data_IF_323891492502
#
_entry.id   IF_323891492502
#
_cell.length_a   1.000
_cell.length_b   1.000
_cell.length_c   1.000
_cell.angle_alpha   90.00
_cell.angle_beta   90.00
_cell.angle_gamma   90.00
#
_symmetry.space_group_name_H-M   'P 1'
#
loop_
_entity.id
_entity.type
_entity.pdbx_description
1 polymer ?
#
# COMPACT_ATOMS: atom_id res chain seq x y z
N UNK A 1 16.00 -38.22 16.37
CA UNK A 1 15.83 -37.01 15.51
C UNK A 1 15.46 -36.15 16.53
N UNK A 2 16.14 -35.12 16.72
CA UNK A 2 16.07 -33.32 18.05
C UNK A 2 14.69 -32.87 17.76
N UNK A 3 14.00 -32.82 18.61
CA UNK A 3 12.96 -32.01 18.11
C UNK A 3 12.94 -30.65 17.50
N UNK A 4 12.49 -30.61 16.45
CA UNK A 4 12.41 -29.33 15.76
C UNK A 4 11.95 -28.22 15.87
N UNK A 5 12.57 -27.21 16.33
CA UNK A 5 12.74 -25.87 17.52
C UNK A 5 11.95 -25.04 16.03
N UNK A 6 11.45 -25.46 15.30
CA UNK A 6 11.10 -24.17 14.63
C UNK A 6 9.28 -23.48 15.44
N UNK A 7 9.74 -21.97 15.14
CA UNK A 7 8.48 -21.10 16.11
C UNK A 7 7.08 -21.48 15.50
N UNK A 8 6.04 -21.50 16.44
CA UNK A 8 4.71 -21.67 15.24
C UNK A 8 4.72 -21.41 13.97
N UNK A 9 3.85 -21.69 13.18
CA UNK A 9 3.24 -21.40 11.89
C UNK A 9 2.78 -20.17 12.30
N UNK A 10 3.59 -19.07 11.06
CA UNK A 10 2.17 -17.81 11.40
C UNK A 10 1.85 -17.92 10.14
N UNK A 11 0.40 -17.77 10.22
CA UNK A 11 -0.44 -17.37 9.46
C UNK A 11 0.12 -15.83 8.34
N UNK A 12 0.83 -16.08 7.25
CA UNK A 12 0.28 -14.85 6.76
C UNK A 12 -0.04 -14.51 5.50
N UNK A 13 -0.43 -13.04 5.79
CA UNK A 13 -1.57 -13.25 4.47
C UNK A 13 -0.85 -12.10 3.52
N UNK A 14 -1.14 -12.34 2.13
CA UNK A 14 -0.58 -11.54 0.80
C UNK A 14 -1.76 -10.50 0.92
N UNK A 15 -0.99 -9.30 1.20
CA UNK A 15 -2.33 -7.70 0.78
C UNK A 15 -1.28 -7.25 -0.71
N UNK A 16 -0.68 -8.01 -1.27
CA UNK A 16 -0.36 -7.41 -2.82
C UNK A 16 -1.18 -7.79 -4.02
N UNK A 17 -1.58 -6.80 -4.91
CA UNK A 17 -2.10 -6.71 -5.87
C UNK A 17 -0.95 -7.58 -7.47
N UNK A 18 -0.82 -8.47 -8.12
CA UNK A 18 0.07 -9.16 -8.92
C UNK A 18 0.34 -7.72 -9.79
N UNK A 19 1.53 -7.93 -9.95
CA UNK A 19 2.09 -6.98 -11.35
C UNK A 19 2.01 -7.44 -12.92
N UNK A 20 1.05 -7.18 -13.97
CA UNK A 20 0.83 -7.81 -14.89
C UNK A 20 1.38 -6.67 -15.82
N UNK A 21 2.19 -7.05 -16.77
CA UNK A 21 2.26 -6.34 -17.62
C UNK A 21 1.56 -5.46 -18.61
N UNK A 22 1.66 -4.14 -18.72
CA UNK A 22 0.28 -3.21 -19.34
C UNK A 22 -0.90 -3.05 -18.48
N UNK A 23 -0.83 -3.95 -17.87
CA UNK A 23 -2.38 -3.88 -17.25
C UNK A 23 -2.30 -3.51 -15.48
N UNK A 24 -1.40 -2.93 -15.18
CA UNK A 24 -1.31 -2.54 -13.36
C UNK A 24 -1.91 -1.01 -14.04
N UNK A 25 -2.57 -0.92 -13.03
CA UNK A 25 -3.28 0.70 -13.01
C UNK A 25 -1.55 1.27 -12.52
N UNK A 26 -2.07 2.90 -12.81
CA UNK A 26 -0.87 3.96 -13.11
C UNK A 26 -1.36 4.96 -12.53
N UNK A 27 -1.14 6.25 -12.23
CA UNK A 27 -1.20 7.56 -12.26
C UNK A 27 -1.04 8.17 -13.63
N UNK A 28 -2.06 9.02 -14.06
CA UNK A 28 -1.49 9.76 -14.96
C UNK A 28 0.11 10.15 -15.57
N UNK A 29 0.22 9.76 -16.47
CA UNK A 29 1.86 9.83 -16.73
C UNK A 29 2.92 9.20 -15.96
N UNK A 30 2.72 8.32 -14.88
CA UNK A 30 3.62 7.61 -14.94
C UNK A 30 4.04 6.49 -15.58
N UNK A 31 5.32 5.67 -15.78
CA UNK A 31 5.51 4.82 -16.58
C UNK A 31 5.15 3.35 -16.31
N UNK A 32 4.10 2.90 -17.29
CA UNK A 32 3.77 1.56 -16.80
C UNK A 32 4.65 0.31 -16.82
N UNK A 33 4.29 -0.40 -16.02
CA UNK A 33 4.78 -1.59 -15.83
C UNK A 33 5.13 -2.40 -16.49
N UNK A 34 5.99 -2.87 -16.86
CA UNK A 34 6.68 -3.85 -17.80
C UNK A 34 7.87 -5.02 -17.54
N UNK A 35 7.26 -6.17 -17.79
CA UNK A 35 8.17 -7.58 -17.37
C UNK A 35 8.58 -8.09 -19.25
N UNK A 36 9.90 -7.88 -19.52
CA UNK A 36 10.41 -8.14 -20.80
C UNK A 36 11.64 -9.18 -20.82
N UNK A 37 11.29 -10.46 -20.76
CA UNK A 37 12.32 -11.24 -21.16
C UNK A 37 13.17 -10.92 -22.36
N UNK A 38 14.71 -11.44 -21.40
CA UNK A 38 15.80 -10.35 -21.89
C UNK A 38 16.76 -11.24 -22.59
N UNK A 39 16.93 -12.57 -21.65
CA UNK A 39 17.42 -13.90 -21.24
C UNK A 39 16.37 -15.08 -21.22
N UNK A 40 16.38 -16.41 -22.08
CA UNK A 40 15.53 -17.66 -21.89
C UNK A 40 16.44 -18.66 -22.36
N UNK A 41 16.11 -19.38 -21.41
CA UNK A 41 16.62 -21.16 -20.95
C UNK A 41 16.04 -21.84 -22.52
N UNK A 42 14.83 -20.95 -22.93
CA UNK A 42 14.13 -21.89 -24.27
C UNK A 42 14.72 -21.48 -25.53
N UNK A 43 15.68 -19.89 -25.19
CA UNK A 43 17.01 -20.02 -26.33
C UNK A 43 17.85 -20.27 -26.59
N UNK A 44 18.36 -20.91 -25.33
CA UNK A 44 19.70 -21.68 -25.00
C UNK A 44 21.00 -21.14 -23.86
N UNK A 45 20.00 -19.32 -23.27
CA UNK A 45 20.72 -18.79 -22.37
C UNK A 45 20.49 -19.67 -21.12
N UNK A 46 21.43 -19.39 -20.23
CA UNK A 46 21.63 -20.03 -18.92
C UNK A 46 20.52 -20.01 -17.78
N UNK A 47 19.79 -18.46 -18.12
CA UNK A 47 19.20 -18.56 -16.87
C UNK A 47 17.68 -17.63 -18.00
N UNK A 48 16.67 -17.70 -16.77
CA UNK A 48 15.30 -16.74 -17.56
C UNK A 48 15.85 -15.23 -16.67
N UNK A 49 15.90 -14.37 -17.29
CA UNK A 49 16.45 -13.05 -16.72
C UNK A 49 14.85 -12.07 -17.47
N UNK A 50 14.83 -11.22 -16.74
CA UNK A 50 13.48 -10.09 -17.44
C UNK A 50 13.99 -8.83 -16.87
N UNK A 51 13.74 -7.57 -17.46
CA UNK A 51 14.25 -6.56 -17.39
C UNK A 51 12.49 -5.95 -17.01
N UNK A 52 12.58 -5.46 -16.15
CA UNK A 52 11.66 -4.68 -15.18
C UNK A 52 11.64 -3.29 -15.52
N UNK A 53 10.60 -2.59 -16.29
CA UNK A 53 10.09 -1.04 -16.15
C UNK A 53 9.14 -0.66 -15.03
N UNK A 54 9.23 0.11 -14.23
CA UNK A 54 7.98 0.33 -13.15
C UNK A 54 8.42 2.09 -12.30
N UNK A 55 7.45 2.61 -12.20
CA UNK A 55 7.85 3.64 -11.37
C UNK A 55 7.53 3.38 -9.91
N UNK A 56 8.20 4.27 -8.94
CA UNK A 56 8.12 4.02 -7.69
C UNK A 56 6.57 3.65 -7.11
N UNK A 57 5.45 4.52 -7.68
CA UNK A 57 4.50 3.80 -7.29
C UNK A 57 3.47 3.09 -8.19
N UNK A 58 4.07 2.18 -8.50
CA UNK A 58 3.63 1.08 -9.54
C UNK A 58 2.92 0.28 -8.42
N UNK A 59 1.63 -0.06 -8.47
CA UNK A 59 1.17 -1.76 -8.26
C UNK A 59 1.13 -1.40 -6.18
N UNK A 60 1.33 -2.19 -5.47
CA UNK A 60 1.28 -2.44 -3.95
C UNK A 60 2.35 -1.48 -3.84
N UNK A 61 2.56 -0.55 -3.02
CA UNK A 61 3.54 0.04 -2.55
C UNK A 61 3.65 0.63 -1.59
N UNK A 62 5.27 1.90 -0.88
CA UNK A 62 5.65 2.52 0.08
C UNK A 62 6.11 4.00 -0.30
N UNK A 63 4.89 5.22 -0.16
CA UNK A 63 5.47 6.09 0.18
C UNK A 63 6.21 6.84 1.35
N UNK A 64 7.70 7.45 0.81
CA UNK A 64 8.43 7.77 1.65
C UNK A 64 8.40 9.40 1.54
N UNK A 65 8.52 10.58 2.60
CA UNK A 65 8.31 11.48 2.63
C UNK A 65 8.98 12.65 1.47
N UNK A 66 10.33 11.52 1.37
CA UNK A 66 10.88 12.61 -0.41
C UNK A 66 9.67 12.77 -1.27
N UNK A 67 8.60 11.65 -1.70
CA UNK A 67 7.44 11.67 -2.86
C UNK A 67 7.26 13.28 -2.33
N UNK A 68 7.16 13.88 -1.76
CA UNK A 68 6.06 15.10 -1.16
C UNK A 68 7.38 16.44 -0.79
N UNK A 69 8.16 15.56 -0.03
CA UNK A 69 8.78 16.62 0.70
C UNK A 69 10.44 16.86 -0.09
N UNK A 70 10.58 18.13 -0.50
CA UNK A 70 12.66 17.91 -1.15
C UNK A 70 13.42 17.22 -0.15
N UNK A 71 13.27 17.65 1.07
CA UNK A 71 14.42 17.32 2.16
C UNK A 71 13.83 15.92 3.09
N UNK A 72 12.81 15.62 2.15
CA UNK A 72 12.15 14.12 3.42
C UNK A 72 12.98 13.49 2.63
N UNK A 73 12.47 12.57 3.79
CA UNK A 73 13.73 11.46 3.88
C UNK A 73 13.14 10.17 2.72
N UNK A 74 14.03 9.63 2.29
CA UNK A 74 13.77 8.33 0.88
C UNK A 74 13.84 7.39 1.68
N UNK A 75 13.27 6.23 0.72
CA UNK A 75 12.84 5.04 1.34
C UNK A 75 13.79 4.00 2.06
N UNK A 76 15.09 4.37 1.43
CA UNK A 76 16.23 3.43 2.14
C UNK A 76 16.45 4.25 3.67
N UNK A 77 16.14 5.25 3.76
CA UNK A 77 16.61 5.97 5.61
C UNK A 77 15.08 5.71 5.79
N UNK A 78 14.29 4.97 5.77
CA UNK A 78 12.78 4.76 6.85
C UNK A 78 13.52 3.46 7.71
N UNK A 79 12.73 3.59 8.90
CA UNK A 79 13.02 3.00 10.42
C UNK A 79 12.48 1.72 9.53
N UNK A 80 12.63 0.31 9.42
CA UNK A 80 12.40 -0.82 9.07
C UNK A 80 11.33 -1.33 10.20
N UNK A 81 11.40 -1.27 11.58
CA UNK A 81 11.13 -1.77 12.30
C UNK A 81 9.48 -0.99 12.27
N UNK A 82 9.16 -0.13 11.40
CA UNK A 82 7.81 0.62 11.03
C UNK A 82 6.85 -0.25 10.21
N UNK A 83 7.91 -1.26 9.28
CA UNK A 83 7.47 -1.84 8.07
C UNK A 83 7.93 -3.32 7.72
N UNK A 84 8.69 -3.62 9.58
CA UNK A 84 8.15 -4.97 9.54
C UNK A 84 7.81 -5.55 11.05
N UNK A 85 6.86 -5.86 10.97
CA UNK A 85 6.45 -6.49 12.27
C UNK A 85 5.83 -5.29 13.36
N UNK A 86 5.59 -4.20 12.64
CA UNK A 86 4.97 -3.30 13.28
C UNK A 86 3.35 -3.69 13.76
N UNK A 87 3.13 -3.18 15.52
CA UNK A 87 1.62 -3.88 15.56
C UNK A 87 0.83 -2.82 14.60
N UNK A 88 -0.24 -3.41 14.43
CA UNK A 88 -0.91 -2.81 13.32
C UNK A 88 -2.26 -2.47 13.89
N UNK A 89 -3.70 -1.74 13.14
CA UNK A 89 -5.16 -1.89 13.85
C UNK A 89 -5.55 -1.78 12.55
N UNK A 90 -6.72 -2.43 12.13
CA UNK A 90 -7.45 -2.46 10.87
C UNK A 90 -8.37 -2.11 10.63
N UNK A 91 -8.92 -1.12 10.19
CA UNK A 91 -10.42 -0.50 10.78
C UNK A 91 -11.63 -0.58 9.29
N UNK A 92 -12.60 -1.62 9.96
CA UNK A 92 -13.30 -1.34 8.70
C UNK A 92 -14.20 -0.29 8.34
N UNK A 93 -14.29 0.02 6.81
CA UNK A 93 -14.43 1.15 6.18
C UNK A 93 -15.46 0.91 4.62
N UNK A 94 -15.95 -0.91 4.75
CA UNK A 94 -16.31 -1.53 3.63
C UNK A 94 -17.97 -0.45 3.30
N UNK A 95 -18.41 -0.21 4.05
CA UNK A 95 -19.34 0.42 4.21
C UNK A 95 -19.27 1.89 3.22
N UNK A 96 -18.03 3.02 2.94
CA UNK A 96 -17.98 3.67 2.20
C UNK A 96 -17.81 3.46 0.68
N UNK A 97 -18.50 4.11 0.46
CA UNK A 97 -18.91 4.23 -1.85
C UNK A 97 -17.91 4.66 -2.09
N UNK A 98 -18.11 5.09 -3.54
CA UNK A 98 -17.28 5.98 -4.35
C UNK A 98 -17.34 7.60 -3.81
N UNK A 99 -15.60 8.25 -3.78
CA UNK A 99 -15.49 9.47 -3.25
C UNK A 99 -16.15 9.53 -2.35
N UNK A 100 -16.13 8.67 -1.57
CA UNK A 100 -16.47 8.91 0.10
C UNK A 100 -15.61 9.13 0.61
N UNK A 101 -15.81 10.31 1.61
CA UNK A 101 -14.79 11.14 2.52
C UNK A 101 -14.86 10.43 3.60
N UNK A 102 -13.73 9.64 4.48
CA UNK A 102 -13.03 9.08 5.55
C UNK A 102 -13.21 10.29 6.23
N UNK A 103 -14.20 10.14 7.59
CA UNK A 103 -13.75 11.47 8.28
C UNK A 103 -13.75 11.07 9.68
N UNK A 104 -13.12 12.10 11.02
CA UNK A 104 -12.87 11.07 11.97
C UNK A 104 -13.72 9.97 12.56
N UNK A 105 -14.90 10.81 12.60
CA UNK A 105 -15.90 10.07 13.29
C UNK A 105 -16.34 8.65 13.05
N UNK A 106 -15.76 8.08 11.88
CA UNK A 106 -15.76 6.48 11.29
C UNK A 106 -14.59 6.16 11.84
N UNK A 107 -13.61 6.81 12.50
CA UNK A 107 -12.52 6.22 13.19
C UNK A 107 -12.56 6.38 15.05
N UNK A 108 -12.97 7.02 15.15
CA UNK A 108 -13.04 7.57 16.60
C UNK A 108 -12.65 6.20 17.45
N UNK A 109 -14.05 5.46 17.38
CA UNK A 109 -13.87 4.29 18.02
C UNK A 109 -12.22 3.49 18.63
N UNK A 110 -11.43 3.15 17.57
CA UNK A 110 -10.37 2.82 17.18
C UNK A 110 -9.29 3.83 17.71
N UNK A 111 -9.79 4.82 18.18
CA UNK A 111 -8.44 6.08 19.28
C UNK A 111 -7.83 5.08 20.43
N UNK A 112 -8.56 4.43 20.76
CA UNK A 112 -7.40 4.00 22.00
C UNK A 112 -6.41 2.58 21.65
N UNK A 113 -6.62 2.07 20.84
CA UNK A 113 -6.28 1.22 19.68
C UNK A 113 -4.81 1.46 18.86
N UNK A 114 -5.48 2.43 18.40
CA UNK A 114 -3.87 3.62 17.50
C UNK A 114 -3.06 4.00 18.53
N UNK A 115 -3.34 4.40 19.71
CA UNK A 115 -2.61 4.71 20.74
C UNK A 115 -1.63 3.40 20.87
N UNK A 116 -1.38 2.48 20.92
CA UNK A 116 -1.19 1.27 21.25
C UNK A 116 -0.41 0.51 20.19
N UNK A 117 -0.12 1.26 18.98
CA UNK A 117 0.23 0.21 17.68
C UNK A 117 0.94 1.46 16.63
N UNK A 118 1.47 1.59 15.55
CA UNK A 118 2.34 2.03 14.82
C UNK A 118 1.70 2.52 13.37
N UNK A 119 1.05 1.25 12.50
CA UNK A 119 0.04 1.27 11.35
C UNK A 119 -1.40 0.94 11.80
N UNK A 120 -2.05 2.03 10.90
CA UNK A 120 -3.29 1.80 10.65
C UNK A 120 -3.44 1.29 9.41
N UNK A 121 -4.47 0.10 9.18
CA UNK A 121 -5.03 -0.07 7.83
C UNK A 121 -6.46 0.35 7.59
N UNK A 122 -6.34 0.93 6.49
CA UNK A 122 -7.97 1.54 6.40
C UNK A 122 -8.82 0.49 5.03
N UNK A 123 -9.48 -0.37 5.44
CA UNK A 123 -9.86 -1.35 4.77
C UNK A 123 -11.25 -0.54 3.82
N UNK A 124 -11.25 -0.27 2.67
CA UNK A 124 -12.46 -0.19 2.64
C UNK A 124 -12.84 -0.57 1.09
N UNK A 125 -12.44 -1.88 1.07
CA UNK A 125 -12.80 -2.88 0.69
C UNK A 125 -12.66 -2.27 -1.38
N UNK A 126 -11.94 -1.19 -1.75
CA UNK A 126 -11.78 -0.51 -2.49
C UNK A 126 -10.39 -1.24 -3.84
N UNK A 127 -9.82 -2.82 -3.31
CA UNK A 127 -9.28 -3.58 -4.23
C UNK A 127 -10.02 -4.50 -5.10
N UNK A 128 -11.17 -4.55 -4.31
CA UNK A 128 -11.90 -5.19 -5.48
C UNK A 128 -12.47 -5.14 -7.12
N UNK A 129 -12.14 -3.06 -7.11
CA UNK A 129 -12.28 -2.20 -8.74
C UNK A 129 -10.41 -2.44 -8.93
N UNK A 130 -9.30 -3.02 -8.54
CA UNK A 130 -8.57 -3.02 -9.17
C UNK A 130 -8.33 -3.57 -10.59
N UNK A 131 -7.86 -2.21 -11.73
CA UNK A 131 -8.02 -2.61 -13.17
C UNK A 131 -9.55 -2.00 -13.65
N UNK A 132 -10.17 -1.69 -12.87
CA UNK A 132 -11.73 -0.93 -13.36
C UNK A 132 -11.55 0.46 -13.39
N UNK A 133 -12.22 0.88 -14.39
CA UNK A 133 -12.37 2.46 -15.41
C UNK A 133 -12.65 3.19 -13.81
N UNK A 134 -13.61 2.66 -13.09
CA UNK A 134 -13.87 3.69 -12.12
C UNK A 134 -13.00 3.53 -10.52
N UNK A 135 -11.53 2.40 -10.81
CA UNK A 135 -10.44 2.58 -9.66
C UNK A 135 -10.04 3.79 -8.85
N UNK A 136 -9.77 4.76 -9.87
CA UNK A 136 -9.62 6.58 -9.47
C UNK A 136 -10.96 6.88 -8.35
N UNK A 137 -12.19 6.02 -8.51
CA UNK A 137 -13.39 6.98 -7.82
C UNK A 137 -13.21 6.17 -6.09
N UNK A 138 -11.72 6.29 -5.46
CA UNK A 138 -11.81 5.86 -4.38
C UNK A 138 -12.58 6.58 -3.23
N UNK A 139 -12.84 6.01 -2.29
CA UNK A 139 -12.66 6.79 -0.45
C UNK A 139 -11.48 7.23 -0.41
N UNK A 140 -11.91 8.55 0.21
CA UNK A 140 -10.63 9.46 0.58
C UNK A 140 -10.36 9.72 2.28
N UNK A 141 -9.25 9.96 2.57
CA UNK A 141 -9.12 10.68 4.14
C UNK A 141 -9.60 12.50 4.11
N UNK A 142 -9.61 12.57 4.72
CA UNK A 142 -10.11 13.79 5.68
C UNK A 142 -8.81 14.31 5.93
N UNK A 143 -8.42 15.91 5.84
CA UNK A 143 -7.39 16.15 6.34
C UNK A 143 -7.40 16.17 8.60
N UNK A 144 -8.51 16.90 8.65
CA UNK A 144 -8.58 16.46 10.26
C UNK A 144 -8.19 15.51 10.50
N UNK A 145 -9.28 14.22 9.97
CA UNK A 145 -9.06 13.14 9.93
C UNK A 145 -7.70 12.59 10.10
N UNK A 146 -6.26 12.61 9.37
CA UNK A 146 -5.27 12.65 9.03
C UNK A 146 -4.41 13.54 10.52
N UNK A 147 -5.09 14.61 10.87
CA UNK A 147 -3.91 15.03 11.74
C UNK A 147 -4.39 14.58 12.65
N UNK A 148 -5.61 13.98 13.69
CA UNK A 148 -5.73 13.67 14.31
C UNK A 148 -5.25 12.12 15.03
N UNK A 149 -5.32 11.19 13.38
CA UNK A 149 -4.29 10.27 13.46
C UNK A 149 -2.92 10.09 13.77
N UNK A 150 -2.06 11.49 13.39
CA UNK A 150 -1.20 11.36 14.03
C UNK A 150 -0.94 11.66 15.49
N UNK A 151 -1.64 12.45 16.17
CA UNK A 151 -2.10 12.52 17.48
C UNK A 151 -1.94 11.72 18.46
N UNK A 152 -2.23 9.79 17.60
CA UNK A 152 -2.41 8.44 18.28
C UNK A 152 -1.35 8.21 18.56
N UNK A 153 -0.28 9.00 17.75
CA UNK A 153 1.05 7.94 17.55
C UNK A 153 0.96 6.91 16.31
N UNK A 154 0.08 6.60 15.47
CA UNK A 154 0.22 6.28 14.13
C UNK A 154 1.58 6.79 13.35
N UNK A 155 2.12 5.60 12.94
CA UNK A 155 3.52 6.23 11.69
C UNK A 155 3.02 5.91 10.41
N UNK A 156 2.51 5.23 9.91
CA UNK A 156 2.00 4.27 8.88
C UNK A 156 0.70 4.50 8.05
N UNK A 157 0.44 4.74 7.28
CA UNK A 157 -1.21 4.42 7.03
C UNK A 157 -1.19 3.87 5.99
N UNK A 158 -1.94 2.84 5.97
CA UNK A 158 -2.20 1.49 4.80
C UNK A 158 -3.89 1.89 4.01
N UNK A 159 -3.71 2.12 2.69
CA UNK A 159 -5.23 2.17 2.33
C UNK A 159 -4.94 0.74 1.35
N UNK A 160 -6.36 0.33 0.55
CA UNK A 160 -6.42 -0.05 0.19
C UNK A 160 -6.98 0.35 -1.69
N UNK A 161 -6.69 1.63 -1.46
CA UNK A 161 -6.82 2.57 -2.94
C UNK A 161 -5.77 3.08 -3.56
N UNK A 162 -6.05 3.53 -4.39
CA UNK A 162 -4.66 4.25 -5.47
C UNK A 162 -3.90 5.35 -4.40
N UNK A 163 -4.44 6.20 -3.54
CA UNK A 163 -4.29 7.46 -3.39
C UNK A 163 -4.72 7.25 -1.85
N UNK A 164 -4.50 7.44 -0.76
CA UNK A 164 -5.21 8.30 0.37
C UNK A 164 -5.92 9.43 0.60
N UNK A 165 -5.38 10.50 -0.57
CA UNK A 165 -5.91 11.58 -1.05
C UNK A 165 -6.95 11.64 -2.13
N UNK A 166 -8.16 12.59 -2.19
CA UNK A 166 -8.85 12.35 -3.15
C UNK A 166 -8.08 12.39 -4.90
N UNK A 167 -8.63 11.54 -5.60
CA UNK A 167 -8.21 11.42 -7.06
C UNK A 167 -8.35 12.52 -7.99
N UNK A 168 -7.68 13.40 -8.06
CA UNK A 168 -7.47 14.56 -8.95
C UNK A 168 -8.40 14.21 -10.42
N UNK A 169 -9.70 14.68 -10.42
CA UNK A 169 -10.85 14.43 -11.93
C UNK A 169 -10.01 15.61 -12.70
N UNK A 170 -9.59 15.00 -13.31
CA UNK A 170 -8.58 15.56 -14.51
C UNK A 170 -10.48 16.55 -16.03
#
# INVERSE_FOLDING_TARGET
>A
MPPSNFPPERNILDLSHPLISGAVPACVGHPCYTAQLTFSLANGDFANVHTLTLGTHTGTHLDAPYHFFVDGCTVDQLDLSLLAAAPAVAVDLRTKGAHARIMWEDLAEYEEEMRKKKVLLLCTGWSRHWGEPHYTDHPFLDTEAAHRIMETGIRVIAVDTLSPDEAAVE
#
